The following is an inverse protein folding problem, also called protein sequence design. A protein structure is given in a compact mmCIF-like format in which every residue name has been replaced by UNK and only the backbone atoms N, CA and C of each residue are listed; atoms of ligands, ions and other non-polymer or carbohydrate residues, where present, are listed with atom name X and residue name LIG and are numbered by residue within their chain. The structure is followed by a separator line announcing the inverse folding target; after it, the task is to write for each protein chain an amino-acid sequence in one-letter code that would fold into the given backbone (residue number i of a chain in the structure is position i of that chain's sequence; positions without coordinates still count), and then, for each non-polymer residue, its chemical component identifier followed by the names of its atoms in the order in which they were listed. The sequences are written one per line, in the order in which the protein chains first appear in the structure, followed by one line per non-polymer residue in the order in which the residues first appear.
data_IF_478851052478
#
_entry.id   IF_478851052478
#
_cell.length_a   1.000
_cell.length_b   1.000
_cell.length_c   1.000
_cell.angle_alpha   90.00
_cell.angle_beta   90.00
_cell.angle_gamma   90.00
#
_symmetry.space_group_name_H-M   'P 1'
#
loop_
_entity.id
_entity.type
_entity.pdbx_description
1 polymer ?
#
# COMPACT_ATOMS: atom_id res chain seq x y z
N UNK A 1 14.19 5.69 -21.20
CA UNK A 1 14.11 5.56 -19.97
C UNK A 1 13.40 5.12 -20.27
N UNK A 2 13.31 4.93 -19.98
CA UNK A 2 13.34 4.61 -19.47
C UNK A 2 13.00 4.20 -18.51
N UNK A 3 12.45 4.20 -18.14
CA UNK A 3 12.42 3.39 -18.17
C UNK A 3 11.56 2.70 -17.11
N UNK A 4 11.65 2.81 -16.84
CA UNK A 4 11.39 1.83 -16.03
C UNK A 4 10.94 2.11 -14.94
N UNK A 5 9.71 1.83 -15.09
CA UNK A 5 9.00 1.95 -13.46
C UNK A 5 9.22 0.96 -12.69
N UNK A 6 9.24 1.81 -12.01
CA UNK A 6 9.74 0.52 -11.47
C UNK A 6 8.83 0.27 -10.14
N UNK A 7 8.23 -0.89 -10.54
CA UNK A 7 6.79 -1.37 -9.37
C UNK A 7 7.02 -1.58 -7.81
N UNK A 8 8.74 -1.25 -7.71
CA UNK A 8 8.74 -1.76 -6.43
C UNK A 8 8.79 -0.21 -5.71
N UNK A 9 8.47 0.92 -6.76
CA UNK A 9 8.47 2.65 -5.95
C UNK A 9 6.75 2.05 -5.66
N UNK A 10 6.06 2.03 -6.73
CA UNK A 10 4.93 2.14 -6.41
C UNK A 10 4.16 1.38 -4.83
N UNK A 11 4.36 -0.03 -4.69
CA UNK A 11 4.63 -0.66 -3.54
C UNK A 11 5.20 0.20 -2.70
N UNK A 12 6.32 0.71 -2.64
CA UNK A 12 7.23 1.22 -2.01
C UNK A 12 6.12 2.52 -1.17
N UNK A 13 5.74 3.16 -2.43
CA UNK A 13 4.38 4.56 -1.56
C UNK A 13 3.40 3.74 -0.92
N UNK A 14 3.38 2.67 -1.16
CA UNK A 14 1.60 2.11 -0.72
C UNK A 14 1.84 2.23 0.42
N UNK A 15 2.92 1.39 1.01
CA UNK A 15 3.43 0.93 2.27
C UNK A 15 3.23 2.26 3.22
N UNK A 16 4.72 3.50 2.53
CA UNK A 16 4.45 4.68 3.31
C UNK A 16 3.07 5.34 4.27
N UNK A 17 2.65 5.41 3.03
CA UNK A 17 1.24 6.01 2.62
C UNK A 17 0.77 5.25 3.71
N UNK A 18 0.06 4.12 3.62
CA UNK A 18 -0.97 3.23 4.64
C UNK A 18 -0.15 3.34 6.14
N UNK A 19 0.77 3.29 6.25
CA UNK A 19 1.78 3.51 7.82
C UNK A 19 1.13 4.90 7.79
N UNK A 20 1.11 5.93 7.22
CA UNK A 20 1.00 7.11 8.00
C UNK A 20 -0.65 7.02 8.14
N UNK A 21 -1.55 6.76 7.25
CA UNK A 21 -2.83 7.11 7.27
C UNK A 21 -3.16 6.16 8.08
N UNK A 22 -2.56 5.15 8.81
CA UNK A 22 -2.98 4.34 9.88
C UNK A 22 -2.47 5.15 11.18
N UNK A 23 -1.60 5.33 11.33
CA UNK A 23 -1.03 6.40 12.40
C UNK A 23 -1.83 7.63 13.10
N UNK A 24 -2.18 8.55 11.31
CA UNK A 24 -3.05 9.49 11.71
C UNK A 24 -4.65 9.42 11.91
N UNK A 25 -4.96 7.87 11.74
CA UNK A 25 -6.49 7.27 12.20
C UNK A 25 -6.56 5.93 11.99
N UNK A 26 -6.25 5.63 13.42
CA UNK A 26 -6.26 4.17 13.83
C UNK A 26 -7.68 3.53 13.56
N UNK A 27 -8.37 4.30 13.37
CA UNK A 27 -9.81 3.52 13.75
C UNK A 27 -10.54 2.93 12.37
N UNK A 28 -9.56 3.65 11.13
CA UNK A 28 -9.83 2.80 9.75
C UNK A 28 -9.50 1.80 9.58
N UNK A 29 -9.88 0.43 8.88
CA UNK A 29 -9.49 -0.71 8.96
C UNK A 29 -8.44 -0.68 7.88
N UNK A 30 -7.60 -1.57 8.33
CA UNK A 30 -6.66 -1.85 7.39
C UNK A 30 -7.44 -2.09 6.26
N UNK A 31 -7.81 -2.80 6.15
CA UNK A 31 -8.47 -3.39 4.88
C UNK A 31 -8.83 -2.29 3.74
N UNK A 32 -9.39 -1.46 4.47
CA UNK A 32 -9.69 -0.83 3.94
C UNK A 32 -8.57 0.60 3.15
N UNK A 33 -7.40 0.50 4.07
CA UNK A 33 -6.47 1.04 3.87
C UNK A 33 -5.50 0.63 2.40
N UNK A 34 -6.04 -0.79 2.07
CA UNK A 34 -5.25 -1.93 1.34
C UNK A 34 -5.91 -1.60 -0.08
N UNK A 35 -7.23 -1.05 0.16
CA UNK A 35 -8.07 -1.01 -0.96
C UNK A 35 -7.60 0.61 -1.44
N UNK A 36 -7.86 1.47 -0.82
CA UNK A 36 -7.61 2.63 -1.20
C UNK A 36 -5.96 3.09 -1.74
N UNK A 37 -5.01 2.13 -1.53
CA UNK A 37 -3.81 2.19 -1.70
C UNK A 37 -3.70 1.59 -2.97
N UNK A 38 -4.30 0.63 -3.36
CA UNK A 38 -4.18 -0.25 -4.72
C UNK A 38 -4.68 0.61 -5.53
N UNK A 39 -5.92 1.41 -5.21
CA UNK A 39 -6.37 2.09 -6.21
C UNK A 39 -5.27 3.48 -6.52
N UNK A 40 -4.78 4.00 -5.28
CA UNK A 40 -4.28 5.29 -5.55
C UNK A 40 -3.05 5.16 -5.96
N UNK A 41 -2.22 4.19 -6.03
CA UNK A 41 -0.86 3.89 -6.89
C UNK A 41 -1.42 2.81 -7.79
N UNK A 42 -2.06 2.20 -8.24
CA UNK A 42 -2.46 1.24 -9.12
C UNK A 42 -1.25 0.29 -9.07
N UNK A 43 -2.06 -0.33 -7.89
CA UNK A 43 -1.14 -1.65 -7.54
C UNK A 43 -1.64 -2.85 -8.44
N UNK A 44 -0.57 -3.41 -8.47
CA UNK A 44 -0.88 -5.19 -9.44
C UNK A 44 -1.29 -5.85 -8.37
N UNK A 45 -2.28 -6.74 -8.50
CA UNK A 45 -2.57 -7.77 -8.04
C UNK A 45 -1.45 -8.40 -6.47
N UNK A 46 -0.75 -8.72 -7.49
CA UNK A 46 0.51 -9.44 -6.24
C UNK A 46 1.23 -8.29 -5.23
N UNK A 47 1.30 -7.15 -6.06
CA UNK A 47 1.51 -6.04 -4.56
C UNK A 47 0.47 -5.57 -3.70
N UNK A 48 -0.69 -5.74 -4.10
CA UNK A 48 -2.14 -5.92 -3.10
C UNK A 48 -2.01 -7.06 -2.11
N UNK A 49 -1.28 -7.96 -2.82
CA UNK A 49 -1.27 -9.24 -1.62
C UNK A 49 -0.31 -9.27 -0.41
N UNK A 50 1.09 -8.62 -1.31
CA UNK A 50 2.12 -7.95 0.12
C UNK A 50 1.33 -6.83 0.75
N UNK A 51 1.00 -5.93 0.48
CA UNK A 51 0.28 -5.28 1.12
C UNK A 51 -0.92 -5.21 2.13
N UNK A 52 -1.61 -6.24 1.39
CA UNK A 52 -2.45 -6.83 2.67
C UNK A 52 -2.13 -7.35 3.52
N UNK A 53 -0.61 -8.42 3.43
CA UNK A 53 -0.22 -9.35 4.24
C UNK A 53 0.57 -8.12 5.24
N UNK A 54 1.48 -7.33 5.17
CA UNK A 54 1.56 -6.25 5.70
C UNK A 54 1.12 -5.41 6.48
N UNK A 55 -0.05 -5.02 6.06
CA UNK A 55 -1.17 -4.37 7.10
C UNK A 55 -1.25 -5.11 8.12
N UNK A 56 -1.60 -6.66 8.00
CA UNK A 56 -2.04 -7.28 9.01
C UNK A 56 -1.00 -7.64 9.79
N UNK A 57 -0.07 -7.37 9.33
CA UNK A 57 1.34 -7.73 10.26
C UNK A 57 2.14 -6.98 11.11
N UNK A 58 2.33 -5.86 10.34
CA UNK A 58 2.97 -4.47 10.77
C UNK A 58 2.02 -3.48 11.48
N UNK A 59 0.89 -3.67 11.05
CA UNK A 59 -0.13 -2.74 11.57
C UNK A 59 -1.20 -3.21 12.32
#
# INVERSE_FOLDING_TARGET
MSTIQPKGDDLRKAVKWISEEHQAGPDVSRSKLVEQAAVKFNLSPKDVEFLTRFAKEEL
#
